data_IF_070660295339
#
_entry.id   IF_070660295339
#
_cell.length_a   1.000
_cell.length_b   1.000
_cell.length_c   1.000
_cell.angle_alpha   90.00
_cell.angle_beta   90.00
_cell.angle_gamma   90.00
#
_symmetry.space_group_name_H-M   'P 1'
#
loop_
_entity.id
_entity.type
_entity.pdbx_description
1 polymer ?
#
# COMPACT_ATOMS: atom_id res chain seq x y z
N UNK A 1 -44.10 27.87 13.87
CA UNK A 1 -43.31 26.62 14.60
C UNK A 1 -42.69 25.61 13.63
N UNK A 2 -43.73 25.07 12.88
CA UNK A 2 -44.09 23.78 11.90
C UNK A 2 -43.19 23.83 11.00
N UNK A 3 -43.90 25.40 10.34
CA UNK A 3 -42.82 25.79 9.00
C UNK A 3 -41.35 25.52 8.78
N UNK A 4 -40.95 26.22 9.85
CA UNK A 4 -39.50 26.52 10.03
C UNK A 4 -38.76 25.14 10.79
N UNK A 5 -39.51 24.16 11.50
CA UNK A 5 -38.66 22.89 11.57
C UNK A 5 -38.77 21.90 10.22
N UNK A 6 -39.94 22.31 9.60
CA UNK A 6 -39.84 21.65 8.16
C UNK A 6 -38.52 22.10 7.05
N UNK A 7 -38.28 23.57 7.08
CA UNK A 7 -37.37 23.95 6.51
C UNK A 7 -35.97 23.64 6.75
N UNK A 8 -35.66 23.11 8.21
CA UNK A 8 -34.35 22.43 8.97
C UNK A 8 -34.34 21.29 8.58
N UNK A 9 -35.50 20.46 8.61
CA UNK A 9 -35.26 18.80 7.98
C UNK A 9 -35.20 18.84 7.04
N UNK A 10 -35.48 19.85 5.57
CA UNK A 10 -35.20 19.44 4.32
C UNK A 10 -33.50 19.75 4.05
N UNK A 11 -32.81 20.92 4.86
CA UNK A 11 -31.89 21.08 4.81
C UNK A 11 -30.86 20.30 5.07
N UNK A 12 -31.24 19.81 6.53
CA UNK A 12 -30.49 18.95 7.02
C UNK A 12 -30.28 17.38 6.28
N UNK A 13 -31.57 17.36 5.51
CA UNK A 13 -31.37 15.67 4.42
C UNK A 13 -30.48 16.32 3.48
N UNK A 14 -30.36 17.44 2.82
CA UNK A 14 -29.36 18.31 1.53
C UNK A 14 -27.83 17.86 2.07
N UNK A 15 -27.56 17.64 3.28
CA UNK A 15 -26.00 17.71 3.75
C UNK A 15 -25.54 16.53 3.73
N UNK A 16 -26.06 15.46 3.79
CA UNK A 16 -26.00 13.89 3.87
C UNK A 16 -25.77 13.02 2.35
N UNK A 17 -25.45 13.77 1.55
CA UNK A 17 -25.49 13.07 0.35
C UNK A 17 -24.17 13.64 -0.50
N UNK A 18 -23.55 14.94 -0.06
CA UNK A 18 -22.10 15.28 -0.83
C UNK A 18 -21.03 14.63 -0.21
N UNK A 19 -21.24 13.63 0.71
CA UNK A 19 -19.53 13.39 1.20
C UNK A 19 -19.49 12.01 0.76
N UNK A 20 -19.47 11.96 -0.63
CA UNK A 20 -19.38 10.60 -1.55
C UNK A 20 -18.70 10.42 -2.91
N UNK A 21 -17.44 11.76 -2.74
CA UNK A 21 -16.77 11.77 -4.07
C UNK A 21 -15.36 11.89 -3.89
N UNK A 22 -15.04 10.90 -3.41
CA UNK A 22 -13.12 10.79 -3.78
C UNK A 22 -12.42 9.87 -3.14
N UNK A 23 -12.83 9.02 -4.34
CA UNK A 23 -12.26 7.65 -4.71
C UNK A 23 -11.99 8.12 -6.12
N UNK A 24 -10.43 8.10 -6.52
CA UNK A 24 -9.63 8.41 -7.76
C UNK A 24 -9.79 7.09 -7.88
N UNK A 25 -10.85 5.90 -8.33
CA UNK A 25 -10.58 4.80 -9.01
C UNK A 25 -10.69 4.78 -10.07
N UNK A 26 -9.13 4.30 -10.80
CA UNK A 26 -9.14 3.81 -11.88
C UNK A 26 -10.39 3.06 -12.31
N UNK A 27 -10.41 3.03 -14.25
CA UNK A 27 -11.59 2.20 -14.30
C UNK A 27 -11.13 0.64 -14.29
N UNK A 28 -12.30 -0.31 -13.90
CA UNK A 28 -12.12 -1.24 -13.38
C UNK A 28 -11.64 -2.03 -14.73
N UNK A 29 -11.83 -1.89 -15.66
CA UNK A 29 -11.31 -2.76 -17.07
C UNK A 29 -9.88 -2.27 -16.87
N UNK A 30 -9.53 -1.67 -16.58
CA UNK A 30 -7.85 -1.24 -16.79
C UNK A 30 -7.17 -1.70 -15.82
N UNK A 31 -7.47 -2.04 -14.63
CA UNK A 31 -7.13 -2.72 -13.20
C UNK A 31 -7.25 -4.38 -14.16
N UNK A 32 -8.09 -4.74 -14.21
CA UNK A 32 -8.63 -6.10 -14.67
C UNK A 32 -7.20 -6.34 -15.47
N UNK A 33 -6.94 -5.35 -16.92
CA UNK A 33 -6.09 -5.68 -17.80
C UNK A 33 -4.92 -5.71 -17.09
N UNK A 34 -4.15 -4.72 -16.33
CA UNK A 34 -2.74 -4.75 -15.00
C UNK A 34 -2.75 -5.75 -14.70
N UNK A 35 -3.30 -6.33 -13.69
CA UNK A 35 -3.43 -7.90 -13.13
C UNK A 35 -3.10 -8.77 -13.83
N UNK A 36 -4.12 -9.04 -15.17
CA UNK A 36 -3.54 -10.23 -16.25
C UNK A 36 -2.14 -10.25 -16.64
N UNK A 37 -1.72 -9.08 -16.71
CA UNK A 37 -0.32 -8.55 -17.09
C UNK A 37 1.19 -8.97 -15.79
N UNK A 38 0.78 -8.91 -14.37
CA UNK A 38 1.03 -8.52 -13.08
C UNK A 38 2.25 -7.54 -13.58
N UNK A 39 2.27 -6.47 -13.94
CA UNK A 39 3.13 -5.44 -14.62
C UNK A 39 2.41 -3.96 -14.09
N UNK A 40 2.76 -3.48 -13.23
CA UNK A 40 1.54 -2.53 -12.05
C UNK A 40 2.99 -1.64 -11.32
N UNK A 41 2.09 -0.82 -10.67
CA UNK A 41 3.10 0.19 -9.82
C UNK A 41 2.06 0.47 -8.59
N UNK A 42 2.37 -0.53 -7.41
CA UNK A 42 1.70 -0.35 -5.85
C UNK A 42 2.01 1.22 -5.67
N UNK A 43 1.19 2.20 -5.57
CA UNK A 43 1.45 3.37 -4.78
C UNK A 43 1.04 3.18 -2.69
N UNK A 44 1.82 3.24 -2.05
CA UNK A 44 1.55 2.85 -0.77
C UNK A 44 0.64 4.52 -0.11
N UNK A 45 0.08 4.16 0.62
CA UNK A 45 -0.83 5.20 0.93
C UNK A 45 -0.72 5.12 2.85
N UNK A 46 -1.12 3.55 3.52
CA UNK A 46 -0.40 3.70 4.80
C UNK A 46 -0.18 3.24 4.86
N UNK A 47 1.02 2.81 6.17
CA UNK A 47 1.90 1.74 6.54
C UNK A 47 0.85 1.08 7.55
N UNK A 48 1.35 -0.79 7.78
CA UNK A 48 0.80 -0.97 8.71
C UNK A 48 1.95 -2.16 9.48
N UNK A 49 2.71 -1.75 10.62
CA UNK A 49 3.28 -2.05 10.99
C UNK A 49 2.55 -3.65 12.26
N UNK A 50 3.45 -4.58 11.91
CA UNK A 50 2.50 -5.64 13.01
C UNK A 50 2.72 -5.37 14.77
N UNK A 51 4.08 -5.29 14.91
CA UNK A 51 4.20 -4.56 16.45
C UNK A 51 3.63 -3.14 16.61
N UNK A 52 2.64 -3.86 18.01
CA UNK A 52 1.58 -2.55 19.02
C UNK A 52 2.86 -1.57 19.60
N UNK A 53 4.34 -2.04 19.82
CA UNK A 53 5.08 -0.95 20.86
C UNK A 53 5.45 0.38 19.21
N UNK A 54 5.84 0.17 18.46
CA UNK A 54 5.80 0.97 17.91
C UNK A 54 5.02 2.01 17.64
N UNK A 55 3.77 1.37 17.36
CA UNK A 55 2.46 2.74 17.41
C UNK A 55 2.07 2.71 18.71
N UNK A 56 2.52 2.14 19.66
CA UNK A 56 2.15 2.87 21.45
C UNK A 56 3.32 4.20 21.28
N UNK A 57 4.16 3.76 21.06
CA UNK A 57 5.78 4.98 20.71
C UNK A 57 5.11 6.64 20.25
N UNK A 58 4.66 5.60 19.01
CA UNK A 58 3.72 7.04 17.80
C UNK A 58 2.94 7.37 18.49
N UNK A 59 2.15 6.86 19.48
CA UNK A 59 1.45 7.89 20.09
C UNK A 59 1.06 8.17 21.65
N UNK A 60 2.65 8.40 21.86
CA UNK A 60 3.16 8.70 23.20
C UNK A 60 3.64 10.28 23.11
N UNK A 61 3.72 10.33 21.38
CA UNK A 61 4.73 11.57 21.00
C UNK A 61 3.57 12.74 21.33
N UNK A 62 3.83 13.92 21.38
CA UNK A 62 3.25 15.12 22.14
C UNK A 62 2.78 15.24 20.63
N UNK A 63 1.30 16.05 20.38
CA UNK A 63 0.45 16.34 18.62
C UNK A 63 1.07 15.25 17.89
N UNK A 64 1.05 14.18 17.99
CA UNK A 64 0.87 13.23 16.42
C UNK A 64 0.28 11.86 16.90
N UNK A 65 -0.81 11.72 16.44
CA UNK A 65 -1.67 10.21 16.19
C UNK A 65 -0.34 9.40 15.29
N UNK A 66 -0.21 8.23 16.25
CA UNK A 66 0.32 7.05 14.80
C UNK A 66 -0.10 7.09 13.63
N UNK A 67 -1.73 7.07 13.43
CA UNK A 67 -2.73 6.81 12.49
C UNK A 67 -2.08 7.88 11.45
N UNK A 68 -1.85 8.90 12.12
CA UNK A 68 -1.45 10.43 11.20
C UNK A 68 0.04 10.12 10.48
N UNK A 69 1.12 10.02 11.75
CA UNK A 69 2.41 9.60 11.37
C UNK A 69 2.11 8.26 10.08
N UNK A 70 1.50 7.53 9.83
CA UNK A 70 1.61 6.35 9.24
C UNK A 70 0.80 6.20 7.72
N UNK A 71 0.07 7.55 7.60
CA UNK A 71 -0.24 7.86 6.54
C UNK A 71 0.91 8.68 5.76
N UNK A 72 1.21 7.93 4.98
CA UNK A 72 2.38 8.22 3.66
C UNK A 72 2.07 9.12 2.53
N UNK A 73 3.42 10.31 2.41
CA UNK A 73 2.80 10.70 1.18
C UNK A 73 2.82 10.31 0.19
N UNK A 74 2.89 10.82 -1.04
CA UNK A 74 2.95 10.41 -2.34
C UNK A 74 4.28 9.75 -2.86
N UNK A 75 4.83 8.53 -2.89
CA UNK A 75 6.68 8.61 -3.81
C UNK A 75 6.72 7.41 -3.40
N UNK A 76 6.33 6.55 -2.67
CA UNK A 76 6.65 5.37 -2.50
C UNK A 76 5.87 4.58 -2.71
N UNK A 77 6.44 3.32 -3.43
CA UNK A 77 5.92 2.68 -4.02
C UNK A 77 6.78 0.98 -4.58
N UNK A 78 5.70 0.00 -5.27
CA UNK A 78 6.68 -1.06 -5.47
C UNK A 78 6.02 -1.39 -6.70
N UNK A 79 7.16 -1.26 -7.77
CA UNK A 79 7.41 -1.76 -9.08
C UNK A 79 7.24 -2.94 -10.06
N UNK A 80 6.35 -3.62 -10.33
CA UNK A 80 6.39 -4.74 -11.11
C UNK A 80 7.11 -4.55 -12.85
N UNK A 81 8.04 -4.54 -13.55
CA UNK A 81 7.88 -4.82 -14.75
C UNK A 81 8.77 -6.46 -15.24
N UNK A 82 8.38 -6.34 -16.71
CA UNK A 82 8.88 -7.60 -17.10
C UNK A 82 9.91 -8.31 -16.11
N UNK A 83 11.26 -7.27 -16.17
CA UNK A 83 12.37 -8.30 -15.58
C UNK A 83 13.22 -7.32 -14.42
N UNK A 84 12.40 -6.18 -13.94
CA UNK A 84 13.04 -5.64 -13.09
C UNK A 84 11.62 -5.81 -11.64
N UNK A 85 11.86 -5.96 -11.20
CA UNK A 85 11.09 -5.57 -9.56
C UNK A 85 12.01 -4.00 -9.18
N UNK A 86 11.60 -3.33 -8.63
CA UNK A 86 11.64 -1.68 -7.98
C UNK A 86 11.31 -1.69 -6.38
N UNK A 87 11.57 -1.40 -5.59
CA UNK A 87 10.81 -1.01 -4.42
C UNK A 87 11.08 -0.15 -4.07
N UNK A 88 10.25 1.11 -3.29
CA UNK A 88 10.73 2.20 -2.99
C UNK A 88 9.65 2.38 -1.58
N UNK A 89 9.24 1.64 -0.61
CA UNK A 89 8.54 1.61 0.96
C UNK A 89 9.25 1.37 2.33
N UNK A 90 8.85 2.48 3.04
CA UNK A 90 9.28 3.25 4.50
C UNK A 90 9.21 2.14 5.56
N UNK A 91 9.97 1.80 6.34
CA UNK A 91 9.96 0.61 7.08
C UNK A 91 9.30 1.38 8.58
N UNK A 92 8.71 0.70 9.20
CA UNK A 92 8.51 0.86 10.84
C UNK A 92 8.21 -0.24 11.41
N UNK A 93 8.76 -0.40 11.89
CA UNK A 93 9.23 -1.67 12.87
C UNK A 93 10.01 -2.00 13.50
N UNK A 94 10.45 -3.22 14.48
CA UNK A 94 11.62 -3.84 14.84
C UNK A 94 12.65 -4.45 13.92
N UNK A 95 14.21 -3.37 13.93
CA UNK A 95 14.98 -4.63 13.27
C UNK A 95 15.59 -5.31 14.41
N UNK A 96 15.65 -6.53 13.71
CA UNK A 96 16.87 -7.97 14.62
C UNK A 96 18.05 -7.61 14.40
N UNK A 97 18.55 -7.12 13.04
CA UNK A 97 19.95 -6.78 12.68
C UNK A 97 20.28 -5.56 13.07
N UNK A 98 20.82 -4.99 13.17
CA UNK A 98 21.56 -3.52 13.15
C UNK A 98 22.37 -3.49 11.56
N UNK A 99 21.83 -2.22 11.08
CA UNK A 99 22.79 -2.23 10.05
C UNK A 99 23.07 -0.65 10.00
N UNK A 100 24.36 -0.34 9.64
CA UNK A 100 25.11 1.26 9.88
C UNK A 100 25.38 1.81 8.57
N UNK A 101 24.62 1.29 7.90
CA UNK A 101 23.84 2.25 6.36
C UNK A 101 22.51 2.19 6.24
N UNK A 102 22.34 3.77 6.33
CA UNK A 102 20.60 4.49 6.57
C UNK A 102 20.03 4.78 5.22
N UNK A 103 20.31 3.86 4.19
CA UNK A 103 19.56 3.39 3.39
C UNK A 103 18.93 1.83 3.22
N UNK A 104 19.80 1.54 4.09
CA UNK A 104 18.78 -0.21 3.98
C UNK A 104 17.90 0.14 5.53
N UNK A 105 17.68 1.29 6.09
CA UNK A 105 16.43 1.13 6.99
C UNK A 105 14.94 1.17 6.54
N UNK A 106 14.90 0.99 5.40
CA UNK A 106 13.44 1.18 4.51
C UNK A 106 13.82 -0.32 3.41
N UNK A 107 12.46 -0.57 3.08
CA UNK A 107 12.80 -1.51 1.56
C UNK A 107 13.16 -0.42 0.81
N UNK A 108 14.47 -0.51 0.17
CA UNK A 108 14.70 0.38 -1.02
C UNK A 108 15.82 -0.66 -1.87
N UNK A 109 15.35 -0.97 -2.88
CA UNK A 109 16.03 -2.54 -3.77
C UNK A 109 15.42 -2.40 -4.96
N UNK A 110 16.07 -3.16 -5.95
CA UNK A 110 16.00 -3.29 -6.92
C UNK A 110 16.33 -5.00 -7.63
N UNK A 111 15.28 -5.51 -7.40
CA UNK A 111 15.68 -7.23 -8.07
C UNK A 111 15.30 -7.64 -9.35
N UNK A 112 16.13 -8.13 -9.85
CA UNK A 112 16.23 -8.44 -11.46
C UNK A 112 16.43 -10.24 -11.31
N UNK A 113 16.49 -10.51 -10.34
CA UNK A 113 16.25 -12.10 -10.18
C UNK A 113 14.91 -12.56 -9.37
N UNK A 114 13.81 -12.67 -9.72
CA UNK A 114 12.65 -12.69 -9.21
C UNK A 114 11.68 -13.62 -9.58
N UNK A 115 10.84 -14.25 -9.19
CA UNK A 115 9.84 -14.97 -9.83
C UNK A 115 8.20 -14.17 -9.61
N UNK A 116 7.03 -14.37 -10.33
CA UNK A 116 5.80 -13.63 -9.69
C UNK A 116 5.15 -15.03 -9.84
N UNK A 117 4.43 -15.50 -8.70
CA UNK A 117 2.93 -16.34 -9.37
C UNK A 117 1.54 -15.51 -8.76
N UNK A 118 0.59 -16.08 -8.96
CA UNK A 118 -0.25 -15.63 -8.85
C UNK A 118 -1.81 -16.80 -8.64
N UNK A 119 -2.54 -15.96 -7.62
CA UNK A 119 -3.65 -17.17 -7.21
C UNK A 119 -4.92 -15.98 -7.41
N UNK A 120 -6.08 -16.82 -7.31
CA UNK A 120 -7.39 -15.93 -6.88
C UNK A 120 -7.14 -15.71 -5.38
N UNK A 121 -7.73 -14.78 -4.81
CA UNK A 121 -7.98 -14.52 -3.49
C UNK A 121 -9.44 -14.25 -2.97
N UNK A 122 -9.75 -13.67 -2.26
CA UNK A 122 -11.06 -13.42 -1.40
C UNK A 122 -12.05 -12.12 -2.17
N UNK A 123 -13.12 -12.08 -2.44
CA UNK A 123 -14.01 -11.16 -2.86
C UNK A 123 -13.12 -10.57 -4.45
N UNK A 124 -13.02 -11.11 -5.30
CA UNK A 124 -12.61 -11.08 -6.78
C UNK A 124 -11.15 -10.99 -6.53
N UNK A 125 -10.30 -10.96 -5.45
CA UNK A 125 -8.84 -10.67 -5.48
C UNK A 125 -7.61 -10.86 -6.05
N UNK A 126 -7.04 -10.64 -7.00
CA UNK A 126 -5.82 -11.31 -7.76
C UNK A 126 -4.44 -11.05 -6.46
N UNK A 127 -4.45 -12.26 -5.70
CA UNK A 127 -2.89 -12.31 -5.06
C UNK A 127 -1.93 -12.78 -6.17
N UNK A 128 -0.74 -11.91 -6.18
CA UNK A 128 0.78 -12.21 -6.66
C UNK A 128 1.84 -11.95 -4.97
N UNK A 129 1.96 -13.77 -5.84
CA UNK A 129 3.43 -13.92 -4.48
C UNK A 129 4.47 -13.90 -5.11
N UNK A 130 5.33 -12.72 -4.52
CA UNK A 130 7.11 -13.04 -5.09
C UNK A 130 8.12 -13.09 -4.28
N UNK A 131 8.94 -14.09 -4.95
CA UNK A 131 10.37 -14.23 -4.41
C UNK A 131 11.29 -13.75 -4.93
N UNK A 132 12.48 -12.93 -4.37
CA UNK A 132 13.82 -12.28 -4.96
C UNK A 132 15.01 -13.17 -4.29
N UNK A 133 15.40 -14.19 -5.14
CA UNK A 133 16.69 -14.76 -5.57
C UNK A 133 18.12 -13.96 -4.93
N UNK A 134 17.84 -12.47 -5.56
CA UNK A 134 19.32 -11.55 -5.39
C UNK A 134 18.98 -10.79 -4.18
N UNK A 135 17.89 -10.66 -3.11
CA UNK A 135 17.63 -9.57 -1.79
C UNK A 135 17.65 -10.97 -0.87
N UNK A 136 18.60 -11.15 0.05
CA UNK A 136 18.77 -12.25 0.61
C UNK A 136 18.29 -11.77 1.87
N UNK A 137 17.88 -10.48 2.42
CA UNK A 137 16.96 -9.92 3.85
C UNK A 137 15.50 -10.45 3.17
N UNK A 138 14.96 -10.64 1.65
CA UNK A 138 13.49 -10.65 1.52
C UNK A 138 12.83 -12.03 1.57
N UNK A 139 11.86 -12.80 2.04
CA UNK A 139 11.45 -13.58 2.28
C UNK A 139 10.35 -14.13 1.24
N UNK A 140 9.32 -12.96 1.30
CA UNK A 140 8.50 -13.01 0.23
C UNK A 140 7.61 -11.46 0.35
N UNK A 141 7.40 -11.54 -0.88
CA UNK A 141 6.20 -10.11 -1.02
C UNK A 141 5.04 -10.72 -1.56
N UNK A 142 3.88 -10.31 -0.88
CA UNK A 142 2.68 -10.91 -1.33
C UNK A 142 1.87 -9.47 -1.24
N UNK A 143 1.01 -9.39 -2.52
CA UNK A 143 0.20 -8.38 -3.24
C UNK A 143 -1.21 -8.62 -3.45
N UNK A 144 -2.17 -8.38 -2.86
CA UNK A 144 -3.72 -8.57 -2.92
C UNK A 144 -4.11 -7.77 -3.54
N UNK A 145 -4.59 -7.62 -4.80
CA UNK A 145 -5.10 -6.49 -5.31
C UNK A 145 -6.61 -6.76 -5.86
N UNK A 146 -7.44 -6.18 -5.79
CA UNK A 146 -8.86 -5.89 -6.04
C UNK A 146 -8.85 -5.35 -6.99
N UNK A 147 -10.36 -5.69 -7.77
CA UNK A 147 -10.89 -4.79 -9.10
C UNK A 147 -11.27 -3.70 -8.77
N UNK A 148 -11.34 -2.88 -7.95
CA UNK A 148 -11.23 -1.27 -7.61
C UNK A 148 -10.01 -0.80 -7.73
N UNK A 149 -8.51 -1.57 -7.64
CA UNK A 149 -7.75 -0.93 -7.99
C UNK A 149 -7.03 -0.77 -6.36
N UNK A 150 -7.87 -0.79 -5.46
CA UNK A 150 -7.47 -0.99 -3.77
C UNK A 150 -6.27 -2.10 -3.56
N UNK A 151 -5.50 -2.52 -3.42
CA UNK A 151 -4.40 -3.19 -3.06
C UNK A 151 -3.62 -2.98 -1.84
N UNK A 152 -3.78 -4.39 -0.81
CA UNK A 152 -2.69 -4.65 0.29
C UNK A 152 -1.34 -5.17 0.14
N UNK A 153 -0.27 -4.73 0.03
CA UNK A 153 1.10 -5.22 -0.09
C UNK A 153 1.39 -5.82 1.22
N UNK A 154 2.29 -7.05 1.34
CA UNK A 154 2.79 -7.13 3.13
C UNK A 154 4.08 -8.21 2.51
N UNK A 155 5.11 -8.16 3.25
CA UNK A 155 6.76 -7.77 3.02
C UNK A 155 7.16 -8.81 4.41
N UNK A 156 7.70 -9.97 4.29
CA UNK A 156 7.97 -10.85 5.34
C UNK A 156 9.59 -10.64 4.87
N UNK A 157 10.62 -10.48 5.82
CA UNK A 157 11.90 -10.26 6.08
C UNK A 157 12.78 -10.99 7.14
N UNK A 158 13.73 -11.76 6.72
CA UNK A 158 14.38 -12.26 7.76
C UNK A 158 15.56 -11.08 9.17
N UNK A 159 15.69 -9.89 8.94
CA UNK A 159 16.06 -9.08 9.24
C UNK A 159 15.51 -8.31 10.00
N UNK A 160 14.08 -8.41 10.26
CA UNK A 160 13.18 -7.28 10.50
C UNK A 160 11.67 -7.94 10.79
N UNK A 161 11.13 -7.18 11.61
CA UNK A 161 9.08 -7.72 11.57
C UNK A 161 8.77 -7.68 10.39
N UNK A 162 8.15 -8.32 10.03
CA UNK A 162 6.85 -8.16 8.89
C UNK A 162 6.51 -7.12 8.92
N UNK A 163 6.11 -6.32 7.98
CA UNK A 163 4.78 -4.84 7.94
C UNK A 163 3.93 -5.61 6.75
N UNK A 164 2.41 -4.12 6.53
CA UNK A 164 1.99 -4.60 5.73
C UNK A 164 1.95 -2.50 5.48
N UNK A 165 0.88 -2.77 3.91
CA UNK A 165 0.86 -1.16 3.53
C UNK A 165 -0.64 -1.43 2.46
N UNK A 166 -1.46 -0.44 2.85
CA UNK A 166 -2.87 -0.06 2.20
C UNK A 166 -2.42 0.81 0.56
N UNK A 167 -2.95 0.81 -0.30
CA UNK A 167 -2.52 1.69 -1.32
C UNK A 167 -3.54 1.30 -2.77
N UNK A 168 -3.25 1.60 -3.58
CA UNK A 168 -3.62 1.39 -5.37
C UNK A 168 -2.66 0.82 -5.73
N UNK A 169 -2.98 0.17 -6.93
CA UNK A 169 -2.29 -0.17 -8.07
C UNK A 169 -2.37 0.99 -9.52
N UNK A 170 -1.68 1.46 -10.20
CA UNK A 170 -1.50 2.28 -11.50
C UNK A 170 -0.68 1.13 -12.60
N UNK A 171 -1.20 2.01 -13.87
CA UNK A 171 0.07 1.81 -14.67
C UNK A 171 1.41 1.82 -15.03
N UNK A 172 2.27 0.70 -14.81
CA UNK A 172 3.76 1.57 -14.98
C UNK A 172 3.77 2.94 -15.80
N UNK A 173 4.82 3.64 -15.50
CA UNK A 173 5.53 4.92 -15.59
C UNK A 173 5.99 4.60 -17.42
N UNK A 174 6.23 4.95 -18.16
CA UNK A 174 6.54 5.34 -20.17
C UNK A 174 7.90 5.01 -19.49
N UNK A 175 8.82 4.10 -19.71
CA UNK A 175 9.83 3.98 -20.00
C UNK A 175 10.67 5.53 -20.62
N UNK A 176 11.26 6.30 -20.06
CA UNK A 176 12.41 7.44 -20.47
C UNK A 176 13.08 6.68 -21.61
N UNK A 177 13.03 7.07 -22.57
CA UNK A 177 13.75 6.65 -23.84
C UNK A 177 14.61 7.91 -23.76
#
# INVERSE_FOLDING_TARGET
>A
MKKLSNIVTVFLSLILVVSCTTQSSMNSANVTALLQKAEFTFVAEHANPTNYEVVNVMNSLPSGSASRMLNLDPGYTLEIKKEVLEVTLPYFGRMYRSNMDPQKNSYRFTSKDFTVTRSEGKKDSSIFTIKTEDQSNINSIIIEAYKNGKTYVSIDANDRQAISYDGYITENAPVKK
#
